data_IF_445189595257
#
_entry.id   IF_445189595257
#
_cell.length_a   1.000
_cell.length_b   1.000
_cell.length_c   1.000
_cell.angle_alpha   90.00
_cell.angle_beta   90.00
_cell.angle_gamma   90.00
#
_symmetry.space_group_name_H-M   'P 1'
#
loop_
_entity.id
_entity.type
_entity.pdbx_description
1 polymer ?
#
# COMPACT_ATOMS: atom_id res chain seq x y z
N UNK A 1 -29.14 -8.55 21.06
CA UNK A 1 -28.20 -7.99 20.21
C UNK A 1 -26.97 -7.13 21.04
N UNK A 2 -25.72 -7.29 20.44
CA UNK A 2 -25.21 -6.82 21.39
C UNK A 2 -25.10 -5.10 21.08
N UNK A 3 -24.49 -4.54 21.71
CA UNK A 3 -24.98 -3.13 21.56
C UNK A 3 -23.50 -2.70 20.57
N UNK A 4 -22.80 -3.47 20.54
CA UNK A 4 -21.81 -3.54 19.52
C UNK A 4 -21.94 -3.15 18.22
N UNK A 5 -22.82 -3.88 17.85
CA UNK A 5 -23.12 -4.01 15.91
C UNK A 5 -24.22 -2.77 15.40
N UNK A 6 -24.38 -1.82 16.36
CA UNK A 6 -25.18 -0.33 16.01
C UNK A 6 -24.03 0.66 15.91
N UNK A 7 -22.99 0.90 15.85
CA UNK A 7 -21.68 1.55 15.87
C UNK A 7 -21.42 1.43 14.41
N UNK A 8 -20.83 1.87 13.48
CA UNK A 8 -20.21 2.05 12.57
C UNK A 8 -18.70 1.99 12.64
N UNK A 9 -17.47 0.89 12.89
CA UNK A 9 -16.50 1.09 13.24
C UNK A 9 -15.93 1.40 11.63
N UNK A 10 -14.94 2.40 11.68
CA UNK A 10 -13.96 2.55 10.17
C UNK A 10 -12.57 2.47 10.50
N UNK A 11 -11.76 1.68 9.70
CA UNK A 11 -10.90 1.14 9.86
C UNK A 11 -9.86 0.82 8.67
N UNK A 12 -8.55 0.34 9.18
CA UNK A 12 -8.19 0.08 7.38
C UNK A 12 -7.65 -1.40 7.38
N UNK A 13 -8.18 -1.99 5.97
CA UNK A 13 -8.37 -3.69 6.06
C UNK A 13 -8.02 -3.68 4.24
N UNK A 14 -6.69 -4.36 4.06
CA UNK A 14 -5.45 -4.76 5.33
C UNK A 14 -5.27 -3.57 5.61
N UNK A 15 -4.42 -3.54 6.28
CA UNK A 15 -3.26 -2.05 7.46
C UNK A 15 -1.54 -1.99 7.23
N UNK A 16 -1.31 -3.07 6.02
CA UNK A 16 -0.13 -3.48 5.43
C UNK A 16 -0.25 -3.13 4.14
N UNK A 17 0.62 -2.47 3.43
CA UNK A 17 0.88 -1.79 2.27
C UNK A 17 2.04 -2.46 1.31
N UNK A 18 2.04 -2.72 -0.16
CA UNK A 18 3.67 -2.85 -0.32
C UNK A 18 3.00 -2.34 -1.69
N UNK A 19 4.54 -1.72 -2.25
CA UNK A 19 4.73 -1.50 -3.96
C UNK A 19 5.86 -0.95 -4.15
N UNK A 20 5.49 -1.35 -5.45
CA UNK A 20 6.87 -1.09 -6.20
C UNK A 20 7.24 0.52 -6.29
N UNK A 21 8.52 1.06 -6.34
CA UNK A 21 8.65 2.93 -6.20
C UNK A 21 8.13 3.20 -7.97
N UNK A 22 8.09 2.36 -8.73
CA UNK A 22 7.62 2.87 -10.26
C UNK A 22 6.24 2.31 -10.50
N UNK A 23 5.62 2.18 -9.36
CA UNK A 23 4.07 1.94 -9.43
C UNK A 23 3.55 3.13 -9.58
N UNK A 24 3.75 3.89 -9.16
CA UNK A 24 3.35 5.87 -9.74
C UNK A 24 2.22 5.94 -8.59
N UNK A 25 1.43 5.02 -8.26
CA UNK A 25 0.34 5.14 -6.92
C UNK A 25 -0.10 3.56 -6.49
N UNK A 26 0.32 3.64 -4.84
CA UNK A 26 -0.50 2.49 -4.55
C UNK A 26 -1.63 2.75 -3.88
N UNK A 27 -2.65 2.16 -3.90
CA UNK A 27 -4.13 1.57 -3.51
C UNK A 27 -4.61 1.67 -2.09
N UNK A 28 -5.08 1.98 -0.95
CA UNK A 28 -5.61 1.82 0.03
C UNK A 28 -7.20 1.39 0.24
N UNK A 29 -7.39 0.66 1.18
CA UNK A 29 -8.48 0.87 1.51
C UNK A 29 -8.90 0.46 2.40
N UNK A 30 -9.94 1.68 3.04
CA UNK A 30 -10.69 1.99 4.20
C UNK A 30 -11.75 1.15 4.14
N UNK A 31 -12.14 0.14 5.68
CA UNK A 31 -13.34 -0.32 6.13
C UNK A 31 -14.28 -0.22 6.72
N UNK A 32 -15.66 0.20 6.05
CA UNK A 32 -16.77 0.09 7.54
C UNK A 32 -17.51 -1.25 7.91
N UNK A 33 -17.44 -1.53 9.21
CA UNK A 33 -18.34 -2.31 9.67
C UNK A 33 -19.53 -2.09 10.60
N UNK A 34 -20.28 -2.69 10.81
CA UNK A 34 -21.32 -2.43 11.83
C UNK A 34 -22.14 -1.29 11.36
N UNK A 35 -22.94 -0.88 12.78
CA UNK A 35 -23.89 0.13 12.52
C UNK A 35 -24.84 0.50 10.90
N UNK A 36 -25.47 1.56 11.00
CA UNK A 36 -26.26 2.10 10.06
C UNK A 36 -25.59 1.98 8.53
N UNK A 37 -25.69 1.27 7.85
CA UNK A 37 -24.86 1.60 6.49
C UNK A 37 -25.86 2.29 5.56
N UNK A 38 -26.97 2.80 5.76
CA UNK A 38 -27.74 4.09 5.29
C UNK A 38 -26.90 5.54 5.38
N UNK A 39 -26.14 5.86 6.63
CA UNK A 39 -25.92 7.02 6.82
C UNK A 39 -24.71 6.91 5.85
N UNK A 40 -24.27 8.29 5.58
CA UNK A 40 -22.83 8.32 4.97
C UNK A 40 -22.09 8.93 6.02
N UNK A 41 -20.80 8.19 6.32
CA UNK A 41 -19.57 8.49 6.85
C UNK A 41 -18.04 9.43 6.32
N UNK A 42 -17.90 10.45 6.84
CA UNK A 42 -16.61 10.60 6.16
C UNK A 42 -15.75 10.33 7.51
N UNK A 43 -14.17 10.40 6.90
CA UNK A 43 -12.83 10.28 7.91
C UNK A 43 -11.82 10.61 7.06
N UNK A 44 -11.34 11.91 7.90
CA UNK A 44 -10.04 12.44 7.42
C UNK A 44 -8.84 11.09 7.27
N UNK A 45 -7.73 11.84 6.22
CA UNK A 45 -6.67 10.38 6.04
C UNK A 45 -5.38 11.63 6.16
N UNK A 46 -4.72 11.18 6.58
CA UNK A 46 -2.86 12.34 6.45
C UNK A 46 -1.89 10.90 6.15
N UNK A 47 -1.39 11.02 5.40
CA UNK A 47 0.48 10.72 5.34
C UNK A 47 0.84 11.16 6.21
N UNK A 48 2.19 10.51 6.75
CA UNK A 48 3.07 10.92 7.77
C UNK A 48 4.30 9.85 7.25
N UNK A 49 5.15 10.69 7.47
CA UNK A 49 6.78 10.15 7.56
C UNK A 49 7.30 9.30 8.45
N UNK A 50 8.00 8.42 7.87
CA UNK A 50 8.49 7.30 8.22
C UNK A 50 9.87 7.24 8.63
N UNK A 51 10.35 6.06 7.37
CA UNK A 51 11.85 6.08 6.73
C UNK A 51 11.94 6.83 5.27
N UNK A 52 10.44 6.80 4.72
CA UNK A 52 10.61 7.16 3.64
C UNK A 52 9.93 8.14 3.57
N UNK A 53 10.02 9.96 2.96
CA UNK A 53 9.86 11.07 3.40
C UNK A 53 9.02 11.53 2.25
N UNK A 54 7.97 12.45 2.51
CA UNK A 54 7.05 13.02 1.76
C UNK A 54 7.93 14.52 0.74
N UNK A 55 8.35 14.00 -0.48
CA UNK A 55 8.21 15.09 -1.68
C UNK A 55 9.57 14.17 -2.79
N UNK A 56 10.47 13.37 -1.59
CA UNK A 56 11.31 12.19 -2.21
C UNK A 56 10.70 11.24 -2.73
N UNK A 57 10.48 10.37 -1.70
CA UNK A 57 9.69 8.76 -2.14
C UNK A 57 8.09 8.88 -2.40
N UNK A 58 7.61 9.31 -2.09
CA UNK A 58 5.94 9.78 -1.90
C UNK A 58 5.17 11.12 -1.88
N UNK A 59 4.42 10.98 -2.34
CA UNK A 59 3.51 12.13 -2.70
C UNK A 59 2.75 12.90 -1.24
N UNK A 60 3.50 13.93 -0.48
CA UNK A 60 2.49 14.40 0.33
C UNK A 60 1.07 14.21 0.54
N UNK A 61 0.12 13.56 0.58
CA UNK A 61 -1.50 13.34 0.78
C UNK A 61 -2.39 13.64 2.15
N UNK A 62 -3.27 14.42 2.15
CA UNK A 62 -4.13 14.66 2.87
C UNK A 62 -5.59 15.19 2.26
N UNK A 63 -6.87 14.09 2.75
CA UNK A 63 -8.10 14.46 2.33
C UNK A 63 -9.19 13.94 3.33
N UNK A 64 -10.61 14.04 2.77
CA UNK A 64 -11.61 13.49 3.32
C UNK A 64 -11.89 12.24 2.31
N UNK A 65 -11.64 10.63 2.80
CA UNK A 65 -13.04 9.44 2.59
C UNK A 65 -13.97 9.83 2.78
N UNK A 66 -14.64 9.80 1.75
CA UNK A 66 -16.48 9.78 1.62
C UNK A 66 -17.21 8.44 1.56
N UNK A 67 -17.54 7.25 2.72
CA UNK A 67 -17.91 6.08 2.57
C UNK A 67 -19.60 6.65 2.54
N UNK A 68 -20.17 6.31 1.07
CA UNK A 68 -21.74 7.33 1.07
C UNK A 68 -22.65 6.08 1.66
N UNK A 69 -23.94 5.76 1.32
CA UNK A 69 -25.33 4.97 1.90
C UNK A 69 -24.96 4.08 1.14
N UNK A 70 -24.73 2.56 1.90
CA UNK A 70 -24.56 1.40 1.39
C UNK A 70 -23.17 1.17 0.85
N UNK A 71 -22.13 1.89 0.97
CA UNK A 71 -20.74 1.60 0.74
C UNK A 71 -20.32 1.55 2.31
N UNK A 72 -19.36 -0.15 1.90
CA UNK A 72 -18.96 -0.46 3.39
C UNK A 72 -17.47 -0.42 3.26
N UNK A 73 -16.65 -0.02 2.06
CA UNK A 73 -15.22 -0.13 1.67
C UNK A 73 -15.22 1.05 0.81
N UNK A 74 -14.29 1.75 1.08
CA UNK A 74 -13.82 2.95 -0.08
C UNK A 74 -12.23 2.68 -0.60
N UNK A 75 -11.81 2.76 -1.24
CA UNK A 75 -10.43 2.45 -2.18
C UNK A 75 -10.11 4.23 -2.12
N UNK A 76 -8.52 4.60 -2.25
CA UNK A 76 -8.53 5.83 -2.54
C UNK A 76 -7.11 5.89 -3.20
N UNK A 77 -5.67 6.68 -3.42
CA UNK A 77 -4.60 6.70 -4.17
C UNK A 77 -3.64 7.20 -3.48
N UNK A 78 -2.91 6.74 -3.09
CA UNK A 78 -1.46 7.85 -2.65
C UNK A 78 -0.35 7.46 -4.03
N UNK A 79 0.32 9.29 -3.91
CA UNK A 79 1.03 8.36 -5.59
C UNK A 79 2.52 8.31 -4.61
N UNK A 80 3.34 7.59 -5.70
CA UNK A 80 4.55 6.80 -4.99
C UNK A 80 5.37 7.83 -6.48
N UNK A 81 6.59 8.43 -5.76
CA UNK A 81 7.68 8.87 -6.63
C UNK A 81 8.76 7.77 -6.94
N UNK A 82 9.26 7.75 -8.69
CA UNK A 82 9.90 7.24 -8.98
C UNK A 82 11.16 8.26 -9.25
N UNK A 83 12.90 7.10 -9.10
CA UNK A 83 13.78 7.97 -9.49
C UNK A 83 14.89 6.96 -9.77
N UNK A 84 16.15 7.17 -9.89
CA UNK A 84 16.93 6.27 -10.59
C UNK A 84 18.32 5.79 -9.95
N UNK A 85 17.96 5.96 -8.42
CA UNK A 85 18.79 5.69 -7.34
C UNK A 85 18.75 4.92 -6.66
N UNK A 86 19.13 3.77 -6.28
CA UNK A 86 19.28 2.67 -5.28
C UNK A 86 19.00 2.95 -4.06
N UNK A 87 17.76 2.28 -3.57
CA UNK A 87 17.67 2.77 -1.79
C UNK A 87 16.87 1.55 -1.30
N UNK A 88 17.51 1.46 -0.01
CA UNK A 88 16.91 0.34 0.88
C UNK A 88 15.18 0.43 0.79
N UNK A 89 14.68 -0.86 1.47
CA UNK A 89 13.16 -0.79 1.50
C UNK A 89 12.74 0.21 2.68
N UNK A 90 12.05 1.15 2.27
CA UNK A 90 11.45 2.08 2.83
C UNK A 90 10.10 2.19 3.07
N UNK A 91 9.27 2.84 4.21
CA UNK A 91 8.00 2.84 5.22
C UNK A 91 7.45 4.00 5.21
N UNK A 92 6.48 4.31 4.82
CA UNK A 92 5.17 5.92 5.19
C UNK A 92 4.27 5.26 6.04
N UNK A 93 3.82 6.07 6.80
CA UNK A 93 2.21 5.63 7.41
C UNK A 93 1.00 6.44 7.26
N UNK A 94 -0.30 6.21 6.94
CA UNK A 94 -1.41 6.72 6.57
C UNK A 94 -2.18 6.73 7.89
N UNK A 95 -2.11 7.81 8.67
CA UNK A 95 -3.64 7.29 9.72
C UNK A 95 -4.96 8.57 9.35
N UNK A 96 -6.26 7.88 9.80
CA UNK A 96 -7.11 8.37 9.82
C UNK A 96 -7.65 9.14 11.28
N UNK A 97 -8.39 9.92 10.64
CA UNK A 97 -8.43 11.06 12.18
C UNK A 97 -10.06 11.47 11.60
N UNK A 98 -10.93 13.02 12.29
CA UNK A 98 -11.56 13.25 12.35
C UNK A 98 -12.99 12.17 11.86
N UNK A 99 -13.39 11.43 12.29
CA UNK A 99 -14.67 10.90 11.66
C UNK A 99 -16.39 11.80 11.93
N UNK A 100 -16.66 11.76 11.21
CA UNK A 100 -17.88 12.38 11.28
C UNK A 100 -19.00 11.57 10.50
N UNK A 101 -20.64 11.67 10.88
CA UNK A 101 -21.39 10.93 10.07
C UNK A 101 -22.50 12.05 10.30
N UNK A 102 -23.45 12.52 8.81
CA UNK A 102 -23.74 13.42 8.22
C UNK A 102 -25.19 12.70 8.71
N UNK A 103 -25.88 13.56 8.91
CA UNK A 103 -27.74 12.80 9.13
C UNK A 103 -28.67 13.43 8.29
N UNK A 104 -28.88 12.96 7.12
CA UNK A 104 -29.99 13.69 6.38
C UNK A 104 -31.42 13.16 7.16
N UNK A 105 -32.26 14.18 7.81
CA UNK A 105 -33.71 14.14 8.30
C UNK A 105 -33.67 13.30 9.06
N UNK A 106 -32.85 13.18 10.22
CA UNK A 106 -33.75 12.71 11.40
C UNK A 106 -33.62 13.40 12.66
N UNK A 107 -35.19 13.15 13.23
CA UNK A 107 -36.07 14.03 14.12
C UNK A 107 -34.69 13.90 15.77
N UNK A 108 -35.13 15.21 16.00
CA UNK A 108 -34.28 15.48 17.20
C UNK A 108 -34.28 14.18 18.12
N UNK A 109 -35.55 13.79 18.17
CA UNK A 109 -35.90 12.79 19.28
C UNK A 109 -34.76 11.66 18.91
N UNK A 110 -33.89 11.11 18.08
CA UNK A 110 -33.01 9.93 18.07
C UNK A 110 -31.97 10.70 18.22
N UNK A 111 -31.54 11.47 18.59
CA UNK A 111 -29.64 12.21 19.02
C UNK A 111 -29.46 12.09 19.85
N UNK A 112 -30.09 11.03 21.03
CA UNK A 112 -29.70 10.63 22.48
C UNK A 112 -29.30 9.47 22.66
N UNK A 113 -28.50 9.07 21.90
CA UNK A 113 -28.07 7.49 22.11
C UNK A 113 -27.31 7.75 22.81
N UNK A 114 -27.07 6.64 23.99
CA UNK A 114 -26.28 6.41 24.95
C UNK A 114 -24.49 6.05 24.47
N UNK A 115 -24.47 5.91 22.94
CA UNK A 115 -23.09 5.59 22.59
C UNK A 115 -22.84 6.30 21.27
N UNK A 116 -21.53 6.59 20.80
CA UNK A 116 -21.44 7.35 19.44
C UNK A 116 -21.47 6.54 18.27
N UNK A 117 -22.61 7.35 17.05
CA UNK A 117 -23.37 6.14 16.02
C UNK A 117 -21.76 5.64 15.14
N UNK A 118 -20.94 6.25 14.88
CA UNK A 118 -19.48 5.56 14.70
C UNK A 118 -18.38 5.47 15.39
N UNK A 119 -17.12 5.39 15.12
CA UNK A 119 -15.90 5.37 15.65
C UNK A 119 -14.97 4.56 14.70
N UNK A 120 -13.82 5.38 15.34
CA UNK A 120 -12.18 4.78 14.31
C UNK A 120 -12.21 4.03 15.32
N UNK A 121 -11.87 2.31 14.44
CA UNK A 121 -11.43 1.20 15.00
C UNK A 121 -10.30 1.20 14.50
N UNK A 122 -9.34 0.13 15.19
CA UNK A 122 -7.86 -0.49 14.83
C UNK A 122 -8.34 -1.28 14.05
N UNK A 123 -7.28 -1.59 13.35
CA UNK A 123 -5.98 -0.45 12.89
C UNK A 123 -6.44 0.97 12.38
N UNK A 124 -6.40 2.22 13.16
CA UNK A 124 -6.55 3.61 12.22
C UNK A 124 -5.60 4.04 11.57
N UNK A 125 -4.09 3.06 11.38
CA UNK A 125 -3.16 3.40 10.87
C UNK A 125 -2.65 2.40 10.04
N UNK A 126 -2.33 2.55 8.46
CA UNK A 126 -2.17 1.83 7.70
C UNK A 126 -0.05 2.14 7.55
N UNK A 127 0.47 0.80 7.30
CA UNK A 127 2.15 1.19 6.41
C UNK A 127 2.10 1.05 5.20
N UNK A 128 2.68 1.34 4.74
CA UNK A 128 2.87 1.06 3.27
C UNK A 128 4.72 1.33 3.00
N UNK A 129 4.78 0.32 2.86
CA UNK A 129 6.53 -0.33 2.31
C UNK A 129 6.58 -0.43 0.74
N UNK A 130 7.69 0.61 0.52
CA UNK A 130 7.72 1.08 -1.04
C UNK A 130 9.46 0.02 -0.94
N UNK A 131 8.84 -0.78 -2.51
CA UNK A 131 10.28 -1.25 -2.72
C UNK A 131 11.21 -1.07 -3.98
N UNK A 132 12.41 -0.76 -3.46
CA UNK A 132 12.98 0.00 -4.83
C UNK A 132 13.25 -1.24 -6.06
N UNK A 133 13.19 -0.57 -7.02
CA UNK A 133 13.63 -1.44 -7.87
C UNK A 133 14.70 -1.11 -8.87
N UNK A 134 15.81 0.02 -8.52
CA UNK A 134 17.38 0.61 -8.80
C UNK A 134 18.43 -0.18 -9.00
N UNK A 135 18.07 -1.18 -8.05
CA UNK A 135 19.17 -2.11 -7.77
C UNK A 135 19.72 -2.67 -9.70
N UNK A 136 21.11 -2.66 -9.28
CA UNK A 136 21.68 -3.03 -11.32
C UNK A 136 21.85 -4.22 -11.54
N UNK A 137 21.28 -4.80 -10.43
CA UNK A 137 21.72 -6.59 -9.97
C UNK A 137 22.74 -7.30 -9.68
N UNK A 138 22.15 -8.84 -9.81
CA UNK A 138 23.18 -9.68 -9.40
C UNK A 138 22.90 -10.31 -10.39
N UNK A 139 24.75 -10.77 -10.92
CA UNK A 139 24.96 -11.83 -11.98
C UNK A 139 25.25 -13.16 -11.34
N UNK A 140 24.59 -13.98 -11.88
CA UNK A 140 25.19 -15.95 -11.71
C UNK A 140 24.67 -16.05 -12.98
N UNK A 141 25.49 -17.70 -12.78
CA UNK A 141 25.34 -18.73 -13.62
C UNK A 141 23.85 -19.38 -13.22
N UNK A 142 22.95 -19.74 -14.10
CA UNK A 142 21.93 -20.98 -13.66
C UNK A 142 22.33 -22.18 -13.00
N UNK A 143 23.60 -22.56 -13.36
CA UNK A 143 23.74 -23.96 -12.61
C UNK A 143 25.66 -24.05 -12.75
N UNK A 144 26.03 -24.50 -11.39
CA UNK A 144 27.35 -24.33 -11.14
C UNK A 144 28.44 -25.84 -11.97
N UNK A 145 27.51 -26.48 -12.40
CA UNK A 145 27.84 -28.15 -13.36
C UNK A 145 27.34 -28.11 -14.27
N UNK A 146 27.17 -27.89 -15.79
CA UNK A 146 26.47 -28.47 -17.27
C UNK A 146 27.50 -29.62 -17.57
N UNK A 147 26.42 -30.88 -17.50
CA UNK A 147 26.67 -31.81 -18.38
C UNK A 147 26.44 -31.96 -19.53
N UNK A 148 27.58 -31.98 -21.01
CA UNK A 148 26.92 -31.80 -22.32
C UNK A 148 27.56 -32.95 -23.70
N UNK A 149 27.25 -33.35 -24.16
CA UNK A 149 27.33 -34.48 -25.24
C UNK A 149 28.52 -33.67 -26.12
N UNK A 150 29.99 -34.14 -26.34
CA UNK A 150 30.52 -34.02 -27.35
C UNK A 150 30.12 -33.50 -28.60
N UNK A 151 29.20 -34.12 -28.91
CA UNK A 151 28.14 -33.76 -30.68
C UNK A 151 27.33 -32.65 -30.30
N UNK A 152 27.23 -32.05 -29.64
CA UNK A 152 25.87 -31.24 -29.57
C UNK A 152 27.01 -29.57 -30.07
N UNK A 153 27.86 -29.51 -30.58
CA UNK A 153 28.52 -28.17 -31.43
C UNK A 153 28.53 -27.17 -30.29
N UNK A 154 27.67 -26.30 -30.03
CA UNK A 154 27.46 -25.09 -29.26
C UNK A 154 26.59 -25.27 -28.29
N UNK A 155 27.18 -24.79 -27.11
CA UNK A 155 26.43 -24.92 -25.50
C UNK A 155 26.24 -23.27 -25.11
N UNK A 156 24.86 -23.40 -25.08
CA UNK A 156 24.31 -21.44 -24.53
C UNK A 156 24.43 -22.15 -23.17
N UNK A 157 25.38 -21.25 -22.64
CA UNK A 157 25.33 -20.60 -20.91
C UNK A 157 24.61 -19.30 -20.26
N UNK A 158 23.69 -20.21 -20.09
CA UNK A 158 22.68 -18.96 -19.15
C UNK A 158 23.46 -18.40 -17.96
N UNK A 159 23.61 -16.73 -18.03
CA UNK A 159 23.79 -15.57 -17.07
C UNK A 159 22.89 -15.07 -16.68
N UNK A 160 22.09 -15.21 -14.95
CA UNK A 160 21.05 -14.64 -14.27
C UNK A 160 21.34 -13.39 -14.05
N UNK A 161 20.38 -12.27 -14.09
CA UNK A 161 19.91 -11.47 -13.60
C UNK A 161 19.21 -10.87 -12.59
N UNK A 162 19.77 -11.51 -11.32
CA UNK A 162 18.23 -11.14 -10.30
C UNK A 162 18.61 -10.01 -9.30
N UNK A 163 17.50 -9.58 -8.44
CA UNK A 163 17.36 -8.52 -7.91
C UNK A 163 17.45 -7.39 -8.04
N UNK A 164 17.08 -6.87 -9.20
CA UNK A 164 17.07 -5.20 -10.25
C UNK A 164 17.86 -5.36 -12.07
N UNK A 165 16.88 -4.49 -12.09
CA UNK A 165 17.27 -4.62 -13.62
C UNK A 165 17.96 -3.55 -14.47
N UNK A 166 18.31 -2.40 -13.56
CA UNK A 166 18.65 -0.89 -14.12
C UNK A 166 19.76 -0.92 -14.16
N UNK A 167 19.71 0.39 -15.27
CA UNK A 167 20.76 0.66 -16.34
C UNK A 167 21.57 -0.39 -16.90
N UNK A 168 22.69 -0.11 -17.67
CA UNK A 168 23.29 -0.97 -18.73
C UNK A 168 24.83 -1.17 -17.84
N UNK A 169 24.98 -2.91 -17.79
CA UNK A 169 26.09 -3.40 -16.95
C UNK A 169 26.54 -4.51 -17.99
N UNK A 170 27.78 -4.71 -17.98
CA UNK A 170 29.01 -4.98 -18.78
C UNK A 170 29.15 -6.31 -17.67
N UNK A 171 29.04 -6.98 -18.06
CA UNK A 171 29.80 -8.67 -17.59
C UNK A 171 30.75 -9.25 -18.66
N UNK A 172 31.95 -9.16 -18.28
CA UNK A 172 33.24 -9.70 -19.26
C UNK A 172 33.12 -11.27 -18.56
N UNK A 173 33.44 -11.78 -19.37
CA UNK A 173 33.13 -13.57 -19.63
C UNK A 173 34.65 -13.86 -20.16
N UNK A 174 35.32 -15.18 -19.82
CA UNK A 174 35.96 -16.07 -20.26
C UNK A 174 36.16 -17.44 -20.01
N UNK A 175 36.47 -18.34 -21.05
CA UNK A 175 36.95 -19.87 -20.85
C UNK A 175 38.28 -20.11 -20.05
N UNK A 176 37.87 -20.93 -19.20
CA UNK A 176 39.48 -21.11 -18.46
C UNK A 176 40.03 -22.58 -18.92
#
# INVERSE_FOLDING_TARGET
EEPEDFISKVYFDPCSYQCLENCGAVLLTVVRKGGDVSKTVYVDYKTEDGSANAGADYEFTEGTIVLKSGETQKEFSIGIIDDDIFEEDEHFFVRLSNLRVVEADEPPELNNLPYPKAILASPCVATVTILDDDHAGIFTFECDVIHVSESIGIMEVKVLRTSGARGTVIVPFRTV
#
